data_IF_995859846826
#
_entry.id   IF_995859846826
#
_cell.length_a   1.000
_cell.length_b   1.000
_cell.length_c   1.000
_cell.angle_alpha   90.00
_cell.angle_beta   90.00
_cell.angle_gamma   90.00
#
_symmetry.space_group_name_H-M   'P 1'
#
loop_
_entity.id
_entity.type
_entity.pdbx_description
1 polymer ?
2 non-polymer ?
3 non-polymer ?
4 non-polymer ?
5 non-polymer ?
6 non-polymer ?
7 water ?
#
# COMPACT_ATOMS: atom_id res chain seq x y z
N UNK A 4 14.99 -24.80 15.62
CA UNK A 4 13.78 -25.31 14.98
C UNK A 4 13.23 -24.29 14.00
N UNK A 5 13.88 -23.14 13.92
CA UNK A 5 13.34 -22.02 13.16
C UNK A 5 13.43 -22.27 11.66
N UNK A 6 12.59 -21.56 10.91
CA UNK A 6 12.47 -21.79 9.47
C UNK A 6 13.57 -21.11 8.66
N UNK A 7 14.07 -19.96 9.11
CA UNK A 7 15.18 -19.30 8.44
C UNK A 7 16.51 -19.87 8.92
N UNK A 8 17.38 -20.25 7.98
CA UNK A 8 18.69 -20.74 8.39
C UNK A 8 19.57 -19.64 8.97
N UNK A 9 19.29 -18.37 8.62
CA UNK A 9 19.97 -17.24 9.24
C UNK A 9 19.10 -16.01 9.03
N UNK A 10 19.30 -15.04 9.91
CA UNK A 10 18.44 -13.85 9.94
C UNK A 10 19.03 -12.76 9.05
N UNK A 11 19.02 -13.04 7.76
CA UNK A 11 19.54 -12.14 6.74
C UNK A 11 18.68 -12.24 5.50
N UNK A 12 18.89 -11.30 4.58
CA UNK A 12 18.22 -11.38 3.29
C UNK A 12 18.54 -12.68 2.58
N UNK A 13 19.81 -13.13 2.66
CA UNK A 13 20.19 -14.41 2.07
C UNK A 13 19.41 -15.56 2.70
N UNK A 14 19.19 -15.51 4.01
CA UNK A 14 18.38 -16.55 4.64
C UNK A 14 16.94 -16.53 4.16
N UNK A 15 16.37 -15.34 3.95
CA UNK A 15 15.01 -15.26 3.46
C UNK A 15 14.92 -15.82 2.04
N UNK A 16 15.88 -15.49 1.18
CA UNK A 16 15.85 -15.98 -0.18
C UNK A 16 15.91 -17.50 -0.24
N UNK A 17 16.81 -18.11 0.55
CA UNK A 17 16.87 -19.56 0.60
C UNK A 17 15.55 -20.15 1.06
N UNK A 18 14.92 -19.52 2.06
CA UNK A 18 13.63 -20.00 2.52
C UNK A 18 12.58 -19.90 1.43
N UNK A 19 12.55 -18.77 0.71
CA UNK A 19 11.56 -18.59 -0.35
C UNK A 19 11.69 -19.66 -1.42
N UNK A 20 12.91 -20.09 -1.72
CA UNK A 20 13.07 -21.08 -2.78
C UNK A 20 13.01 -22.52 -2.28
N UNK A 21 12.81 -22.73 -0.98
CA UNK A 21 12.61 -24.06 -0.45
C UNK A 21 11.14 -24.44 -0.57
N UNK A 22 10.87 -25.74 -0.41
CA UNK A 22 9.49 -26.22 -0.47
C UNK A 22 8.63 -25.73 0.69
N UNK A 23 9.24 -25.14 1.73
CA UNK A 23 8.47 -24.66 2.87
C UNK A 23 7.73 -23.36 2.61
N UNK A 24 8.15 -22.59 1.62
CA UNK A 24 7.58 -21.27 1.39
C UNK A 24 6.76 -21.31 0.11
N UNK A 25 5.44 -21.26 0.25
CA UNK A 25 4.54 -21.30 -0.89
C UNK A 25 3.64 -20.10 -0.99
N UNK A 26 3.36 -19.41 0.12
CA UNK A 26 2.40 -18.32 0.15
C UNK A 26 2.99 -17.12 0.85
N UNK A 27 3.09 -16.01 0.12
CA UNK A 27 3.67 -14.76 0.60
C UNK A 27 2.57 -13.73 0.73
N UNK A 28 2.51 -13.03 1.86
CA UNK A 28 1.67 -11.85 2.00
C UNK A 28 2.58 -10.64 2.05
N UNK A 29 2.28 -9.65 1.23
CA UNK A 29 2.97 -8.37 1.26
C UNK A 29 2.13 -7.35 2.01
N UNK A 30 2.75 -6.60 2.91
CA UNK A 30 2.12 -5.46 3.56
C UNK A 30 2.93 -4.24 3.12
N UNK A 31 2.29 -3.31 2.43
CA UNK A 31 3.03 -2.22 1.80
C UNK A 31 2.41 -0.87 2.14
N UNK A 32 3.28 0.12 2.22
CA UNK A 32 2.89 1.49 2.49
C UNK A 32 3.57 2.50 1.60
N UNK A 33 3.57 3.74 2.07
CA UNK A 33 3.98 4.86 1.23
C UNK A 33 5.41 4.74 0.74
N UNK A 34 6.28 4.06 1.49
CA UNK A 34 7.66 3.90 1.11
C UNK A 34 7.86 3.18 -0.22
N UNK A 35 6.83 2.45 -0.69
CA UNK A 35 6.94 1.77 -1.97
C UNK A 35 6.60 2.66 -3.15
N UNK A 36 6.07 3.86 -2.90
CA UNK A 36 5.68 4.75 -3.98
C UNK A 36 6.47 6.05 -4.03
N UNK A 37 7.33 6.32 -3.05
CA UNK A 37 8.06 7.57 -3.07
C UNK A 37 8.99 7.66 -4.28
N UNK A 38 9.60 6.54 -4.69
CA UNK A 38 10.45 6.62 -5.87
C UNK A 38 9.67 6.78 -7.16
N UNK A 39 8.35 6.58 -7.13
CA UNK A 39 7.50 6.91 -8.27
C UNK A 39 7.09 8.37 -8.27
N UNK A 40 7.62 9.18 -7.34
CA UNK A 40 7.28 10.59 -7.28
C UNK A 40 5.99 10.89 -6.56
N UNK A 41 5.48 9.94 -5.77
CA UNK A 41 4.24 10.12 -5.01
C UNK A 41 4.62 10.21 -3.53
N UNK A 42 4.48 11.37 -2.90
CA UNK A 42 4.85 11.51 -1.49
C UNK A 42 3.85 10.83 -0.56
N UNK A 43 4.30 10.66 0.69
CA UNK A 43 3.52 10.01 1.74
C UNK A 43 2.40 10.92 2.22
N UNK A 44 1.15 10.47 2.07
CA UNK A 44 -0.01 11.32 2.38
C UNK A 44 -0.37 11.37 3.86
N UNK A 45 0.21 10.53 4.70
CA UNK A 45 -0.02 10.60 6.14
C UNK A 45 1.03 11.40 6.87
N UNK A 46 2.02 11.86 6.17
CA UNK A 46 3.13 12.57 6.77
C UNK A 46 2.87 14.07 6.76
N UNK A 47 2.98 14.74 7.91
CA UNK A 47 2.93 16.21 7.91
C UNK A 47 4.24 16.86 7.50
N UNK A 48 5.27 16.05 7.20
CA UNK A 48 6.59 16.55 6.91
C UNK A 48 6.95 16.43 5.42
N UNK A 49 5.97 16.10 4.58
CA UNK A 49 6.21 15.90 3.16
C UNK A 49 5.70 17.04 2.29
N UNK A 50 5.18 18.11 2.89
CA UNK A 50 4.85 19.30 2.14
C UNK A 50 3.63 19.18 1.25
N UNK A 51 2.69 18.31 1.60
CA UNK A 51 1.45 18.19 0.84
C UNK A 51 0.36 19.12 1.34
N UNK A 52 0.34 19.41 2.64
CA UNK A 52 -0.71 20.19 3.28
C UNK A 52 -0.19 21.52 3.82
N UNK A 53 0.88 22.03 3.20
CA UNK A 53 1.47 23.29 3.67
C UNK A 53 0.61 24.49 3.30
N UNK A 54 -0.18 24.38 2.23
CA UNK A 54 -0.97 25.52 1.77
C UNK A 54 -2.47 25.23 1.82
N UNK A 55 -2.94 24.72 2.96
CA UNK A 55 -4.37 24.50 3.14
C UNK A 55 -5.13 25.78 3.46
N UNK A 56 -4.43 26.87 3.77
CA UNK A 56 -5.12 28.08 4.21
C UNK A 56 -5.98 28.68 3.10
N UNK A 57 -5.61 28.45 1.83
CA UNK A 57 -6.44 28.86 0.71
C UNK A 57 -7.84 28.25 0.76
N UNK A 58 -8.01 27.13 1.46
CA UNK A 58 -9.29 26.42 1.51
C UNK A 58 -10.20 26.89 2.63
N UNK A 59 -9.72 27.74 3.53
CA UNK A 59 -10.57 28.39 4.52
C UNK A 59 -11.30 27.36 5.39
N UNK A 60 -10.54 26.40 5.91
CA UNK A 60 -11.11 25.31 6.69
C UNK A 60 -11.36 25.75 8.13
N UNK A 61 -12.38 25.18 8.78
CA UNK A 61 -12.59 25.48 10.21
C UNK A 61 -11.45 25.00 11.09
N UNK A 62 -10.80 23.91 10.70
CA UNK A 62 -9.56 23.45 11.30
C UNK A 62 -8.84 22.60 10.26
N UNK A 63 -7.51 22.49 10.34
CA UNK A 63 -6.77 21.82 9.26
C UNK A 63 -7.19 20.37 9.00
N UNK A 64 -7.54 19.62 10.03
CA UNK A 64 -7.90 18.22 9.83
C UNK A 64 -9.29 18.03 9.27
N UNK A 65 -10.09 19.09 9.15
CA UNK A 65 -11.43 18.96 8.59
C UNK A 65 -11.40 18.40 7.17
N UNK A 66 -10.36 18.72 6.40
CA UNK A 66 -10.33 18.29 5.01
C UNK A 66 -10.26 16.77 4.88
N UNK A 67 -9.85 16.06 5.94
CA UNK A 67 -9.80 14.61 5.92
C UNK A 67 -11.07 13.95 6.42
N UNK A 68 -12.02 14.72 6.94
CA UNK A 68 -13.16 14.16 7.64
C UNK A 68 -14.37 14.05 6.72
N UNK A 69 -15.12 12.95 6.87
CA UNK A 69 -16.21 12.63 5.93
C UNK A 69 -17.38 13.59 6.10
N UNK A 70 -17.71 13.97 7.34
CA UNK A 70 -18.84 14.88 7.52
C UNK A 70 -18.55 16.23 6.88
N UNK A 71 -17.31 16.73 7.02
CA UNK A 71 -16.97 17.98 6.35
C UNK A 71 -17.02 17.83 4.83
N UNK A 72 -16.53 16.71 4.30
CA UNK A 72 -16.58 16.48 2.87
C UNK A 72 -18.00 16.57 2.35
N UNK A 73 -18.94 15.88 3.01
CA UNK A 73 -20.31 15.86 2.51
C UNK A 73 -20.95 17.23 2.58
N UNK A 74 -20.50 18.08 3.50
CA UNK A 74 -21.03 19.44 3.58
C UNK A 74 -20.33 20.38 2.60
N UNK A 75 -18.99 20.32 2.57
CA UNK A 75 -18.15 21.23 1.80
C UNK A 75 -17.12 20.41 1.05
N UNK A 76 -17.51 19.82 -0.09
CA UNK A 76 -16.57 18.94 -0.82
C UNK A 76 -15.51 19.68 -1.61
N UNK A 77 -15.68 20.98 -1.87
CA UNK A 77 -14.77 21.71 -2.74
C UNK A 77 -13.32 21.72 -2.27
N UNK A 78 -13.01 21.93 -0.98
CA UNK A 78 -11.59 21.87 -0.59
C UNK A 78 -10.94 20.54 -0.90
N UNK A 79 -11.62 19.43 -0.61
CA UNK A 79 -11.05 18.13 -0.97
C UNK A 79 -10.71 18.06 -2.45
N UNK A 80 -11.64 18.46 -3.32
CA UNK A 80 -11.40 18.30 -4.75
C UNK A 80 -10.34 19.25 -5.28
N UNK A 81 -10.22 20.44 -4.71
CA UNK A 81 -9.12 21.34 -5.09
C UNK A 81 -7.79 20.77 -4.62
N UNK A 82 -7.74 20.24 -3.40
CA UNK A 82 -6.54 19.56 -2.93
C UNK A 82 -6.18 18.38 -3.82
N UNK A 83 -7.18 17.57 -4.20
CA UNK A 83 -6.92 16.43 -5.08
C UNK A 83 -6.28 16.87 -6.39
N UNK A 84 -6.73 18.00 -6.94
CA UNK A 84 -6.09 18.50 -8.15
C UNK A 84 -4.65 18.90 -7.89
N UNK A 85 -4.41 19.60 -6.78
CA UNK A 85 -3.06 20.05 -6.45
C UNK A 85 -2.10 18.87 -6.23
N UNK A 86 -2.61 17.77 -5.66
CA UNK A 86 -1.79 16.62 -5.32
C UNK A 86 -1.78 15.54 -6.39
N UNK A 87 -2.53 15.70 -7.46
CA UNK A 87 -2.68 14.63 -8.44
C UNK A 87 -1.33 14.32 -9.09
N UNK A 88 -0.84 13.08 -9.04
CA UNK A 88 0.48 12.79 -9.61
C UNK A 88 0.51 13.11 -11.10
N UNK A 89 1.70 13.54 -11.56
CA UNK A 89 1.87 13.84 -12.97
C UNK A 89 2.08 12.62 -13.83
N UNK A 90 2.41 11.49 -13.22
CA UNK A 90 2.53 10.22 -13.92
C UNK A 90 2.32 9.10 -12.91
N UNK A 91 1.95 7.93 -13.43
CA UNK A 91 1.72 6.76 -12.60
C UNK A 91 2.59 5.62 -13.12
N UNK A 92 3.84 5.61 -12.68
CA UNK A 92 4.80 4.59 -13.07
C UNK A 92 5.15 3.77 -11.84
N UNK A 93 4.64 2.54 -11.72
CA UNK A 93 4.95 1.74 -10.53
C UNK A 93 6.44 1.50 -10.40
N UNK A 94 6.86 1.24 -9.17
CA UNK A 94 8.28 1.13 -8.88
C UNK A 94 8.74 -0.32 -9.02
N UNK A 95 10.06 -0.51 -8.92
CA UNK A 95 10.65 -1.85 -8.87
C UNK A 95 9.93 -2.71 -7.83
N UNK A 96 9.57 -2.09 -6.71
CA UNK A 96 8.89 -2.82 -5.65
C UNK A 96 7.52 -3.33 -6.11
N UNK A 97 6.75 -2.47 -6.78
CA UNK A 97 5.46 -2.91 -7.31
C UNK A 97 5.66 -4.07 -8.29
N UNK A 98 6.63 -3.96 -9.18
CA UNK A 98 6.83 -5.04 -10.17
C UNK A 98 7.42 -6.29 -9.54
N UNK A 99 8.17 -6.16 -8.42
CA UNK A 99 8.59 -7.36 -7.70
C UNK A 99 7.36 -8.13 -7.22
N UNK A 100 6.31 -7.42 -6.79
CA UNK A 100 5.09 -8.09 -6.38
C UNK A 100 4.38 -8.73 -7.56
N UNK A 101 4.42 -8.09 -8.74
CA UNK A 101 3.90 -8.74 -9.93
C UNK A 101 4.64 -10.04 -10.22
N UNK A 102 5.97 -10.05 -10.03
CA UNK A 102 6.73 -11.28 -10.22
C UNK A 102 6.32 -12.35 -9.22
N UNK A 103 6.11 -11.96 -7.96
CA UNK A 103 5.58 -12.93 -6.99
C UNK A 103 4.29 -13.54 -7.47
N UNK A 104 3.40 -12.71 -8.03
CA UNK A 104 2.17 -13.22 -8.61
C UNK A 104 2.45 -14.18 -9.77
N UNK A 105 3.34 -13.77 -10.69
CA UNK A 105 3.64 -14.60 -11.86
C UNK A 105 4.25 -15.93 -11.45
N UNK A 106 5.06 -15.93 -10.40
CA UNK A 106 5.73 -17.12 -9.89
C UNK A 106 4.83 -17.99 -9.03
N UNK A 107 3.57 -17.60 -8.82
CA UNK A 107 2.63 -18.39 -8.05
C UNK A 107 2.81 -18.31 -6.56
N UNK A 108 3.49 -17.27 -6.07
CA UNK A 108 3.85 -17.14 -4.67
C UNK A 108 3.00 -16.13 -3.91
N UNK A 109 2.25 -15.28 -4.60
CA UNK A 109 1.58 -14.16 -3.95
C UNK A 109 0.23 -14.62 -3.44
N UNK A 110 0.07 -14.67 -2.11
CA UNK A 110 -1.25 -14.89 -1.54
C UNK A 110 -2.08 -13.61 -1.54
N UNK A 111 -1.50 -12.50 -1.09
CA UNK A 111 -2.24 -11.25 -1.02
C UNK A 111 -1.25 -10.12 -0.83
N UNK A 112 -1.58 -8.96 -1.40
CA UNK A 112 -0.92 -7.70 -1.11
C UNK A 112 -1.93 -6.82 -0.36
N UNK A 113 -1.61 -6.50 0.88
CA UNK A 113 -2.35 -5.52 1.67
C UNK A 113 -1.60 -4.21 1.54
N UNK A 114 -2.30 -3.18 1.03
CA UNK A 114 -1.68 -1.88 0.84
C UNK A 114 -2.39 -0.78 1.63
N UNK A 115 -1.62 0.16 2.14
CA UNK A 115 -2.14 1.39 2.72
C UNK A 115 -2.21 2.51 1.70
N UNK A 116 -1.80 2.26 0.46
CA UNK A 116 -1.65 3.31 -0.53
C UNK A 116 -2.93 3.47 -1.33
N UNK A 117 -3.15 4.69 -1.81
CA UNK A 117 -4.36 5.03 -2.56
C UNK A 117 -4.06 5.35 -4.00
N UNK A 118 -2.82 5.21 -4.44
CA UNK A 118 -2.35 5.74 -5.71
C UNK A 118 -2.61 4.82 -6.91
N UNK A 119 -3.12 3.60 -6.70
CA UNK A 119 -3.47 2.63 -7.74
C UNK A 119 -2.27 1.97 -8.41
N UNK A 120 -1.04 2.24 -7.95
CA UNK A 120 0.12 1.69 -8.63
C UNK A 120 0.16 0.16 -8.58
N UNK A 121 -0.42 -0.46 -7.55
CA UNK A 121 -0.44 -1.91 -7.52
C UNK A 121 -1.21 -2.47 -8.70
N UNK A 122 -2.33 -1.83 -9.04
CA UNK A 122 -3.14 -2.30 -10.15
C UNK A 122 -2.46 -2.03 -11.49
N UNK A 123 -1.81 -0.87 -11.61
CA UNK A 123 -1.07 -0.56 -12.83
C UNK A 123 0.05 -1.57 -13.05
N UNK A 124 0.68 -2.02 -11.96
CA UNK A 124 1.75 -2.99 -12.05
C UNK A 124 1.25 -4.39 -12.33
N UNK A 125 -0.04 -4.60 -12.35
CA UNK A 125 -0.58 -5.90 -12.73
C UNK A 125 -1.09 -6.77 -11.61
N UNK A 126 -1.25 -6.24 -10.40
CA UNK A 126 -1.97 -6.97 -9.38
C UNK A 126 -3.46 -6.79 -9.61
N UNK A 127 -4.21 -7.87 -9.46
CA UNK A 127 -5.63 -7.85 -9.75
C UNK A 127 -6.43 -7.65 -8.48
N UNK A 128 -7.71 -7.33 -8.64
CA UNK A 128 -8.56 -7.07 -7.49
C UNK A 128 -8.46 -8.21 -6.47
N UNK A 129 -8.51 -9.45 -6.94
CA UNK A 129 -8.45 -10.59 -6.04
C UNK A 129 -7.15 -10.63 -5.23
N UNK A 130 -6.05 -10.11 -5.78
CA UNK A 130 -4.76 -10.13 -5.11
C UNK A 130 -4.61 -9.04 -4.06
N UNK A 131 -5.51 -8.06 -4.04
CA UNK A 131 -5.28 -6.81 -3.32
C UNK A 131 -6.27 -6.64 -2.19
N UNK A 132 -5.79 -6.10 -1.09
CA UNK A 132 -6.62 -5.53 -0.05
C UNK A 132 -6.17 -4.09 0.10
N UNK A 133 -6.95 -3.16 -0.43
CA UNK A 133 -6.67 -1.74 -0.30
C UNK A 133 -7.27 -1.27 1.02
N UNK A 134 -6.45 -1.34 2.08
CA UNK A 134 -6.94 -1.15 3.43
C UNK A 134 -7.42 0.26 3.69
N UNK A 135 -6.88 1.25 2.97
CA UNK A 135 -7.29 2.63 3.12
C UNK A 135 -8.13 3.10 1.95
N UNK A 136 -8.62 2.16 1.14
CA UNK A 136 -9.36 2.49 -0.07
C UNK A 136 -8.43 2.87 -1.21
N UNK A 137 -9.04 3.43 -2.24
CA UNK A 137 -8.27 3.75 -3.44
C UNK A 137 -8.99 4.79 -4.26
N UNK A 138 -8.24 5.52 -5.07
CA UNK A 138 -8.82 6.39 -6.10
C UNK A 138 -9.29 5.63 -7.31
N UNK A 139 -9.05 4.32 -7.37
CA UNK A 139 -9.29 3.58 -8.61
C UNK A 139 -10.76 3.61 -9.02
N UNK A 140 -11.66 3.55 -8.06
CA UNK A 140 -13.08 3.71 -8.30
C UNK A 140 -13.63 4.78 -7.37
N UNK A 141 -14.76 5.35 -7.76
CA UNK A 141 -15.49 6.33 -6.98
C UNK A 141 -16.96 5.95 -7.00
N UNK A 142 -17.69 6.40 -6.00
CA UNK A 142 -19.11 6.07 -5.95
C UNK A 142 -19.96 7.26 -5.56
N UNK A 143 -21.11 7.37 -6.22
CA UNK A 143 -22.19 8.20 -5.71
C UNK A 143 -22.44 7.89 -4.24
N UNK A 144 -22.56 8.93 -3.43
CA UNK A 144 -22.70 8.73 -1.98
C UNK A 144 -24.12 8.43 -1.54
N UNK A 145 -25.10 8.51 -2.44
CA UNK A 145 -26.48 8.24 -2.05
C UNK A 145 -26.69 6.73 -1.90
N UNK A 146 -27.22 6.32 -0.74
CA UNK A 146 -27.31 4.89 -0.43
C UNK A 146 -28.22 4.14 -1.39
N UNK A 147 -29.24 4.80 -1.93
CA UNK A 147 -30.16 4.15 -2.86
C UNK A 147 -29.61 4.11 -4.29
N UNK A 148 -28.44 4.71 -4.54
CA UNK A 148 -27.89 4.78 -5.88
C UNK A 148 -26.52 4.09 -5.95
N UNK A 149 -25.48 4.70 -5.41
CA UNK A 149 -24.16 4.05 -5.32
C UNK A 149 -23.57 3.75 -6.70
N UNK A 150 -23.94 4.55 -7.70
CA UNK A 150 -23.35 4.41 -9.04
C UNK A 150 -21.84 4.53 -8.96
N UNK A 151 -21.14 3.61 -9.61
CA UNK A 151 -19.68 3.57 -9.62
C UNK A 151 -19.13 4.30 -10.83
N UNK A 152 -18.06 5.06 -10.62
CA UNK A 152 -17.40 5.80 -11.68
C UNK A 152 -15.92 5.46 -11.71
N UNK A 153 -15.34 5.33 -12.91
CA UNK A 153 -13.93 4.98 -13.02
C UNK A 153 -13.05 6.20 -12.79
N UNK A 154 -11.76 5.95 -12.57
CA UNK A 154 -10.82 7.04 -12.32
C UNK A 154 -10.74 8.02 -13.49
N UNK A 155 -10.90 7.53 -14.73
CA UNK A 155 -10.87 8.44 -15.87
C UNK A 155 -11.95 9.52 -15.74
N UNK A 156 -13.14 9.15 -15.25
CA UNK A 156 -14.23 10.10 -15.08
C UNK A 156 -13.94 11.06 -13.93
N UNK A 157 -13.44 10.53 -12.82
CA UNK A 157 -13.12 11.35 -11.66
C UNK A 157 -11.96 12.30 -11.96
N UNK A 158 -10.94 11.83 -12.69
CA UNK A 158 -9.84 12.71 -13.07
C UNK A 158 -10.33 13.90 -13.88
N UNK A 159 -11.21 13.66 -14.85
CA UNK A 159 -11.73 14.77 -15.66
C UNK A 159 -12.45 15.80 -14.80
N UNK A 160 -13.27 15.35 -13.84
CA UNK A 160 -13.94 16.29 -12.95
C UNK A 160 -12.92 17.05 -12.11
N UNK A 161 -11.90 16.37 -11.60
CA UNK A 161 -10.91 17.00 -10.75
C UNK A 161 -10.17 18.08 -11.51
N UNK A 162 -9.73 17.77 -12.72
CA UNK A 162 -8.92 18.73 -13.46
C UNK A 162 -9.74 19.86 -14.06
N UNK A 163 -10.99 19.60 -14.41
CA UNK A 163 -11.85 20.69 -14.88
C UNK A 163 -12.43 21.51 -13.74
N UNK A 164 -12.14 21.15 -12.49
CA UNK A 164 -12.62 21.88 -11.32
C UNK A 164 -14.14 21.92 -11.26
N UNK A 165 -14.77 20.82 -11.68
CA UNK A 165 -16.20 20.63 -11.58
C UNK A 165 -16.43 19.63 -10.45
N UNK A 166 -17.20 20.02 -9.45
CA UNK A 166 -17.47 19.10 -8.34
C UNK A 166 -18.22 17.90 -8.88
N UNK A 167 -17.71 16.68 -8.69
CA UNK A 167 -18.31 15.51 -9.36
C UNK A 167 -19.67 15.17 -8.77
N UNK A 168 -20.67 15.13 -9.65
CA UNK A 168 -22.05 14.81 -9.28
C UNK A 168 -22.51 13.60 -10.08
N UNK A 169 -23.30 12.76 -9.44
CA UNK A 169 -23.77 11.54 -10.07
C UNK A 169 -24.70 11.85 -11.23
N UNK A 170 -24.47 11.19 -12.37
CA UNK A 170 -25.30 11.44 -13.53
C UNK A 170 -26.72 10.92 -13.36
N UNK A 171 -26.93 9.96 -12.48
CA UNK A 171 -28.26 9.39 -12.25
C UNK A 171 -29.08 10.20 -11.26
N UNK A 172 -28.47 10.68 -10.19
CA UNK A 172 -29.23 11.27 -9.08
C UNK A 172 -28.70 12.62 -8.60
N UNK A 173 -27.57 13.09 -9.13
CA UNK A 173 -26.98 14.40 -8.82
C UNK A 173 -26.40 14.51 -7.41
N UNK A 174 -26.28 13.40 -6.67
CA UNK A 174 -25.54 13.42 -5.42
C UNK A 174 -24.04 13.54 -5.67
N UNK A 175 -23.30 13.89 -4.61
CA UNK A 175 -21.85 13.90 -4.69
C UNK A 175 -21.32 12.53 -5.05
N UNK A 176 -20.21 12.51 -5.79
CA UNK A 176 -19.46 11.29 -6.08
C UNK A 176 -18.11 11.41 -5.38
N UNK A 177 -17.75 10.39 -4.59
CA UNK A 177 -16.57 10.43 -3.73
C UNK A 177 -15.61 9.32 -4.13
N UNK A 178 -14.31 9.60 -4.27
CA UNK A 178 -13.34 8.51 -4.46
C UNK A 178 -13.43 7.52 -3.31
N UNK A 179 -13.18 6.24 -3.63
CA UNK A 179 -13.32 5.15 -2.66
C UNK A 179 -12.17 5.10 -1.67
N UNK A 180 -11.66 6.25 -1.27
CA UNK A 180 -10.65 6.32 -0.20
C UNK A 180 -11.36 6.47 1.13
N UNK A 181 -10.73 5.98 2.19
CA UNK A 181 -11.32 5.98 3.53
C UNK A 181 -11.06 7.34 4.18
N UNK A 182 -12.08 8.20 4.23
CA UNK A 182 -11.95 9.43 4.98
C UNK A 182 -12.03 9.15 6.47
N UNK A 183 -11.53 10.11 7.27
CA UNK A 183 -11.69 10.04 8.71
C UNK A 183 -13.18 10.09 9.06
N UNK A 184 -13.63 9.15 9.89
CA UNK A 184 -15.04 8.97 10.15
C UNK A 184 -15.68 7.83 9.39
N UNK A 185 -14.99 7.28 8.39
CA UNK A 185 -15.46 6.12 7.65
C UNK A 185 -14.76 4.86 8.17
N UNK A 186 -15.43 3.73 8.01
CA UNK A 186 -14.83 2.48 8.43
C UNK A 186 -13.90 1.94 7.34
N UNK A 187 -12.94 1.12 7.75
CA UNK A 187 -12.12 0.40 6.79
C UNK A 187 -13.01 -0.57 6.02
N UNK A 188 -12.65 -0.91 4.79
CA UNK A 188 -13.50 -1.83 4.02
C UNK A 188 -13.65 -3.17 4.73
N UNK A 189 -14.85 -3.74 4.65
CA UNK A 189 -15.08 -5.07 5.22
C UNK A 189 -14.12 -6.09 4.66
N UNK A 190 -13.70 -5.92 3.40
CA UNK A 190 -12.77 -6.86 2.78
C UNK A 190 -11.48 -7.00 3.59
N UNK A 191 -10.99 -5.91 4.20
CA UNK A 191 -9.79 -6.01 5.02
C UNK A 191 -9.93 -7.04 6.12
N UNK A 192 -11.06 -6.99 6.86
CA UNK A 192 -11.21 -7.91 7.98
C UNK A 192 -11.49 -9.32 7.49
N UNK A 193 -12.29 -9.45 6.43
CA UNK A 193 -12.60 -10.76 5.89
C UNK A 193 -11.34 -11.47 5.39
N UNK A 194 -10.53 -10.77 4.60
CA UNK A 194 -9.32 -11.40 4.06
C UNK A 194 -8.31 -11.69 5.16
N UNK A 195 -8.15 -10.79 6.13
CA UNK A 195 -7.20 -11.03 7.20
C UNK A 195 -7.50 -12.34 7.92
N UNK A 196 -8.78 -12.59 8.20
CA UNK A 196 -9.17 -13.78 8.96
C UNK A 196 -8.82 -15.07 8.23
N UNK A 197 -8.80 -15.06 6.91
CA UNK A 197 -8.46 -16.25 6.14
C UNK A 197 -6.97 -16.31 5.79
N UNK A 198 -6.41 -15.19 5.30
CA UNK A 198 -5.06 -15.21 4.75
C UNK A 198 -4.03 -15.57 5.80
N UNK A 199 -4.21 -15.08 7.02
CA UNK A 199 -3.15 -15.26 8.00
C UNK A 199 -3.11 -16.66 8.57
N UNK A 200 -4.09 -17.51 8.23
CA UNK A 200 -3.99 -18.94 8.48
C UNK A 200 -3.08 -19.65 7.48
N UNK A 201 -2.77 -19.00 6.36
CA UNK A 201 -2.15 -19.67 5.22
C UNK A 201 -0.78 -19.11 4.87
N UNK A 202 -0.30 -18.10 5.58
CA UNK A 202 0.90 -17.37 5.18
C UNK A 202 2.17 -18.11 5.58
N UNK A 203 3.13 -18.16 4.65
CA UNK A 203 4.46 -18.71 4.91
C UNK A 203 5.52 -17.64 5.09
N UNK A 204 5.29 -16.44 4.57
CA UNK A 204 6.25 -15.35 4.64
C UNK A 204 5.49 -14.04 4.60
N UNK A 205 5.83 -13.14 5.52
CA UNK A 205 5.33 -11.77 5.50
C UNK A 205 6.44 -10.87 4.95
N UNK A 206 6.16 -10.20 3.83
CA UNK A 206 7.06 -9.21 3.26
C UNK A 206 6.47 -7.83 3.55
N UNK A 207 7.12 -7.09 4.44
CA UNK A 207 6.63 -5.79 4.91
C UNK A 207 7.51 -4.75 4.27
N UNK A 208 6.96 -3.94 3.37
CA UNK A 208 7.78 -3.03 2.58
C UNK A 208 7.22 -1.62 2.61
N UNK A 209 8.05 -0.66 2.96
CA UNK A 209 7.67 0.72 2.85
C UNK A 209 6.59 1.18 3.80
N UNK A 210 6.46 0.55 4.96
CA UNK A 210 5.51 0.99 5.95
C UNK A 210 6.20 0.97 7.30
N UNK A 211 5.95 1.99 8.09
CA UNK A 211 6.46 2.10 9.45
C UNK A 211 5.54 1.44 10.47
N UNK A 212 4.44 0.84 10.02
CA UNK A 212 3.54 0.09 10.90
C UNK A 212 3.08 0.94 12.08
N UNK A 213 2.67 2.17 11.78
CA UNK A 213 2.27 3.09 12.84
C UNK A 213 0.78 3.39 12.85
N UNK A 214 0.06 3.12 11.77
CA UNK A 214 -1.36 3.45 11.65
C UNK A 214 -2.14 2.16 11.78
N UNK A 215 -3.16 2.15 12.70
CA UNK A 215 -3.97 1.00 13.10
C UNK A 215 -5.28 0.99 12.34
N UNK A 216 -5.83 -0.20 12.07
CA UNK A 216 -5.35 -1.54 12.43
C UNK A 216 -4.36 -2.17 11.45
N UNK A 217 -3.87 -1.43 10.46
CA UNK A 217 -2.92 -2.00 9.51
C UNK A 217 -1.66 -2.50 10.19
N UNK A 218 -1.19 -1.78 11.21
CA UNK A 218 0.04 -2.17 11.90
C UNK A 218 -0.14 -3.47 12.67
N UNK A 219 -1.30 -3.66 13.30
CA UNK A 219 -1.54 -4.86 14.09
C UNK A 219 -1.55 -6.13 13.25
N UNK A 220 -1.50 -6.01 11.92
CA UNK A 220 -1.48 -7.19 11.07
C UNK A 220 -0.31 -8.12 11.38
N UNK A 221 0.85 -7.56 11.75
CA UNK A 221 2.02 -8.42 11.91
C UNK A 221 1.84 -9.40 13.05
N UNK A 222 1.04 -9.05 14.05
CA UNK A 222 0.76 -9.95 15.16
C UNK A 222 -0.22 -11.05 14.78
N UNK A 223 -0.80 -11.01 13.59
CA UNK A 223 -1.72 -12.02 13.12
C UNK A 223 -1.03 -13.18 12.44
N UNK A 224 0.27 -13.05 12.14
CA UNK A 224 0.98 -14.13 11.49
C UNK A 224 1.21 -15.25 12.50
N UNK A 225 1.20 -16.50 12.03
CA UNK A 225 1.63 -17.61 12.90
C UNK A 225 3.02 -17.33 13.46
N UNK A 226 3.29 -17.90 14.63
CA UNK A 226 4.56 -17.67 15.31
C UNK A 226 5.77 -18.08 14.49
N UNK A 227 5.64 -19.07 13.61
CA UNK A 227 6.78 -19.55 12.85
C UNK A 227 7.04 -18.73 11.59
N UNK A 228 6.09 -17.91 11.14
CA UNK A 228 6.19 -17.26 9.83
C UNK A 228 7.29 -16.22 9.82
N UNK A 229 8.33 -16.36 8.99
CA UNK A 229 9.33 -15.30 8.91
C UNK A 229 8.74 -14.00 8.40
N UNK A 230 9.30 -12.89 8.89
CA UNK A 230 8.82 -11.56 8.55
C UNK A 230 10.03 -10.73 8.13
N UNK A 231 10.04 -10.30 6.88
CA UNK A 231 11.12 -9.48 6.31
C UNK A 231 10.60 -8.06 6.16
N UNK A 232 11.26 -7.12 6.83
CA UNK A 232 10.98 -5.70 6.67
C UNK A 232 12.00 -5.11 5.70
N UNK A 233 11.53 -4.55 4.59
CA UNK A 233 12.35 -3.73 3.69
C UNK A 233 11.84 -2.30 3.83
N UNK A 234 12.64 -1.43 4.44
CA UNK A 234 12.15 -0.10 4.80
C UNK A 234 13.35 0.75 5.14
N UNK A 235 13.17 2.08 5.01
CA UNK A 235 14.28 2.97 5.31
C UNK A 235 14.67 2.93 6.78
N UNK A 236 13.71 2.67 7.66
CA UNK A 236 13.94 2.65 9.09
C UNK A 236 13.37 1.37 9.68
N UNK A 237 13.99 0.90 10.77
CA UNK A 237 13.42 -0.21 11.51
C UNK A 237 12.07 0.18 12.06
N UNK A 238 11.13 -0.76 12.05
CA UNK A 238 9.75 -0.49 12.45
C UNK A 238 9.13 -1.77 12.96
N UNK A 239 8.00 -1.61 13.64
CA UNK A 239 7.24 -2.75 14.09
C UNK A 239 7.69 -3.38 15.38
N UNK A 240 8.72 -2.85 16.03
CA UNK A 240 9.12 -3.35 17.33
C UNK A 240 8.16 -2.85 18.40
N UNK A 241 8.15 -3.53 19.54
CA UNK A 241 7.31 -3.07 20.64
C UNK A 241 7.75 -1.69 21.11
N UNK A 242 6.77 -0.88 21.50
CA UNK A 242 7.04 0.46 22.01
C UNK A 242 7.52 0.33 23.45
N UNK A 243 8.70 0.86 23.81
CA UNK A 243 9.16 0.75 25.20
C UNK A 243 8.24 1.42 26.21
N UNK A 244 7.39 2.36 25.78
CA UNK A 244 6.48 3.01 26.70
C UNK A 244 5.11 2.35 26.74
N UNK A 245 4.56 1.98 25.57
CA UNK A 245 3.22 1.42 25.51
C UNK A 245 3.24 -0.11 25.52
N UNK A 246 4.04 -0.71 24.63
CA UNK A 246 4.15 -2.16 24.56
C UNK A 246 3.73 -2.73 23.23
N UNK A 253 3.19 -9.38 19.74
CA UNK A 253 3.74 -9.95 18.52
C UNK A 253 4.62 -9.01 17.73
N UNK A 254 5.27 -8.08 18.42
CA UNK A 254 6.12 -7.12 17.75
C UNK A 254 7.35 -7.77 17.11
N UNK A 255 7.98 -7.00 16.23
CA UNK A 255 9.17 -7.47 15.56
C UNK A 255 10.32 -7.60 16.55
N UNK A 256 11.07 -8.69 16.45
CA UNK A 256 12.31 -8.85 17.21
C UNK A 256 13.41 -9.19 16.23
N UNK A 257 14.14 -8.16 15.80
CA UNK A 257 15.22 -8.33 14.84
C UNK A 257 16.54 -8.68 15.51
N UNK A 258 16.77 -8.17 16.73
CA UNK A 258 18.14 -8.02 17.22
C UNK A 258 18.45 -8.68 18.56
N UNK A 259 17.46 -9.18 19.29
CA UNK A 259 17.80 -9.75 20.58
C UNK A 259 18.32 -11.18 20.43
N UNK A 260 18.82 -11.74 21.53
CA UNK A 260 19.24 -13.13 21.53
C UNK A 260 18.09 -14.09 21.32
N UNK A 261 16.85 -13.62 21.48
CA UNK A 261 15.67 -14.44 21.23
C UNK A 261 15.12 -14.25 19.82
N UNK A 262 15.73 -13.39 19.02
CA UNK A 262 15.28 -13.22 17.64
C UNK A 262 15.42 -14.55 16.90
N UNK A 263 14.40 -14.89 16.11
CA UNK A 263 14.42 -16.16 15.39
C UNK A 263 13.78 -16.10 14.01
N UNK A 264 13.10 -15.02 13.63
CA UNK A 264 12.35 -15.05 12.37
C UNK A 264 12.17 -13.71 11.68
N UNK A 265 12.57 -12.62 12.32
CA UNK A 265 12.35 -11.29 11.76
C UNK A 265 13.67 -10.75 11.23
N UNK A 266 13.64 -10.20 10.02
CA UNK A 266 14.83 -9.68 9.35
C UNK A 266 14.53 -8.27 8.88
N UNK A 267 15.45 -7.35 9.13
CA UNK A 267 15.34 -5.97 8.66
C UNK A 267 16.40 -5.70 7.60
N UNK A 268 15.95 -5.24 6.45
CA UNK A 268 16.84 -4.73 5.41
C UNK A 268 16.55 -3.25 5.31
N UNK A 269 17.51 -2.42 5.69
CA UNK A 269 17.29 -0.99 5.86
C UNK A 269 17.88 -0.23 4.68
N UNK A 270 17.00 0.40 3.92
CA UNK A 270 17.39 1.13 2.74
C UNK A 270 16.16 1.44 1.92
N UNK A 271 16.39 1.93 0.72
CA UNK A 271 15.27 2.22 -0.18
C UNK A 271 14.56 0.93 -0.57
N UNK A 272 13.22 1.01 -0.64
CA UNK A 272 12.45 -0.17 -0.99
C UNK A 272 12.87 -0.77 -2.33
N UNK A 273 13.10 0.08 -3.34
CA UNK A 273 13.52 -0.43 -4.64
C UNK A 273 14.81 -1.22 -4.54
N UNK A 274 15.77 -0.71 -3.77
CA UNK A 274 17.06 -1.39 -3.69
C UNK A 274 16.95 -2.69 -2.92
N UNK A 275 16.10 -2.74 -1.89
CA UNK A 275 15.91 -4.00 -1.18
C UNK A 275 15.26 -5.05 -2.04
N UNK A 276 14.22 -4.67 -2.78
CA UNK A 276 13.57 -5.64 -3.66
C UNK A 276 14.52 -6.07 -4.78
N UNK A 277 15.33 -5.14 -5.29
CA UNK A 277 16.31 -5.52 -6.28
C UNK A 277 17.30 -6.53 -5.70
N UNK A 278 17.76 -6.28 -4.47
CA UNK A 278 18.72 -7.20 -3.85
C UNK A 278 18.10 -8.58 -3.65
N UNK A 279 16.84 -8.62 -3.20
CA UNK A 279 16.17 -9.90 -3.02
C UNK A 279 15.98 -10.62 -4.35
N UNK A 280 15.51 -9.90 -5.38
CA UNK A 280 15.35 -10.53 -6.68
C UNK A 280 16.67 -11.10 -7.18
N UNK A 281 17.76 -10.36 -6.98
CA UNK A 281 19.06 -10.85 -7.41
C UNK A 281 19.42 -12.17 -6.74
N UNK A 282 19.22 -12.26 -5.42
CA UNK A 282 19.47 -13.52 -4.72
C UNK A 282 18.63 -14.65 -5.28
N UNK A 283 17.39 -14.35 -5.65
CA UNK A 283 16.45 -15.34 -6.15
C UNK A 283 16.72 -15.77 -7.57
N UNK A 284 17.65 -15.11 -8.28
CA UNK A 284 17.82 -15.39 -9.69
C UNK A 284 16.81 -14.70 -10.58
N UNK A 285 16.10 -13.70 -10.06
CA UNK A 285 15.04 -13.01 -10.78
C UNK A 285 15.45 -11.65 -11.31
N UNK A 286 16.73 -11.26 -11.19
CA UNK A 286 17.09 -9.88 -11.53
C UNK A 286 16.84 -9.56 -12.99
N UNK A 287 17.22 -10.47 -13.90
CA UNK A 287 16.96 -10.22 -15.31
C UNK A 287 15.47 -10.14 -15.60
N UNK A 288 14.69 -11.04 -15.00
CA UNK A 288 13.24 -11.01 -15.21
C UNK A 288 12.65 -9.71 -14.69
N UNK A 289 13.13 -9.24 -13.54
CA UNK A 289 12.60 -8.00 -12.98
C UNK A 289 13.02 -6.79 -13.81
N UNK A 290 14.28 -6.75 -14.23
CA UNK A 290 14.75 -5.65 -15.07
C UNK A 290 13.93 -5.59 -16.35
N UNK A 291 13.74 -6.74 -17.00
CA UNK A 291 13.01 -6.78 -18.27
C UNK A 291 11.56 -6.34 -18.09
N UNK A 292 10.91 -6.81 -17.02
CA UNK A 292 9.54 -6.41 -16.75
C UNK A 292 9.43 -4.91 -16.51
N UNK A 293 10.27 -4.36 -15.62
CA UNK A 293 10.19 -2.95 -15.30
C UNK A 293 10.45 -2.10 -16.54
N UNK A 294 11.49 -2.45 -17.30
CA UNK A 294 11.83 -1.60 -18.41
C UNK A 294 10.73 -1.60 -19.47
N UNK A 295 10.12 -2.76 -19.70
CA UNK A 295 9.05 -2.83 -20.70
C UNK A 295 7.80 -2.11 -20.22
N UNK A 296 7.45 -2.24 -18.94
CA UNK A 296 6.25 -1.57 -18.44
C UNK A 296 6.47 -0.06 -18.36
N UNK A 297 7.64 0.36 -17.88
CA UNK A 297 7.96 1.79 -17.89
C UNK A 297 7.95 2.34 -19.30
N UNK A 298 8.50 1.59 -20.25
CA UNK A 298 8.48 2.06 -21.64
C UNK A 298 7.06 2.22 -22.15
N UNK A 299 6.21 1.25 -21.82
CA UNK A 299 4.82 1.34 -22.25
C UNK A 299 4.12 2.55 -21.63
N UNK A 300 4.37 2.81 -20.35
CA UNK A 300 3.74 3.95 -19.68
C UNK A 300 4.26 5.26 -20.27
N UNK A 301 5.56 5.36 -20.49
CA UNK A 301 6.13 6.56 -21.08
C UNK A 301 5.57 6.83 -22.46
N UNK A 302 5.16 5.78 -23.17
CA UNK A 302 4.71 5.87 -24.54
C UNK A 302 3.21 6.04 -24.68
N UNK A 303 2.49 6.20 -23.58
CA UNK A 303 1.05 6.39 -23.70
C UNK A 303 0.77 7.63 -24.54
N UNK A 304 0.00 7.43 -25.60
CA UNK A 304 -0.32 8.51 -26.53
C UNK A 304 -1.82 8.73 -26.59
#
# INVERSE_FOLDING_TARGET
GHMERLLDELTLEGVARYMQSERCRRVICLVGAGISTSAGIPDFRSPSTGLYDNLEKYHLPYPEAIFEISYFKKHPEPFFALAKELYPGQFKPTICHYFMRLLKDKGLLLRCYTQNIDTLERIAGLEQEDLVEAHGTFYTSHCVSASCRHEYPLSWMKEKIFSEVTPKCEDCQSLVKPDIVFFGESLPARFFSCMQSDFLKVDLLLVMGTSLQVQPFASLISKAPLSTPRLLINKEKAGQSDPFLGMIMGLGGGMDFDSKKAYRDVAWLGECDQGCLALAELLGWKKELEDLVRREHASIDAQS
#
